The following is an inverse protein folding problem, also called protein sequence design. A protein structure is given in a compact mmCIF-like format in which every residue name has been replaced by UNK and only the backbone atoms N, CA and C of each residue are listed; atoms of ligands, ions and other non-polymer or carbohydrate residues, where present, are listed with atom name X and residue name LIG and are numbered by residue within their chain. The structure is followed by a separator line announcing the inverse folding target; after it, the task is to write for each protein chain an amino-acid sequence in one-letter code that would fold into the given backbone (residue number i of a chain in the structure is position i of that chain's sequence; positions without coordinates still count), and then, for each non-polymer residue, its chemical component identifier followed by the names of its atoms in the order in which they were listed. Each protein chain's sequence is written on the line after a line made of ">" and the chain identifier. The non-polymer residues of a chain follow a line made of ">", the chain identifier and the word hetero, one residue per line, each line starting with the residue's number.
data_IF_368043791181
#
_entry.id   IF_368043791181
#
_cell.length_a   1.000
_cell.length_b   1.000
_cell.length_c   1.000
_cell.angle_alpha   90.00
_cell.angle_beta   90.00
_cell.angle_gamma   90.00
#
_symmetry.space_group_name_H-M   'P 1'
#
loop_
_entity.id
_entity.type
_entity.pdbx_description
1 polymer ?
#
# COMPACT_ATOMS: atom_id res chain seq x y z
N UNK A 1 -40.15 -16.74 -11.11
CA UNK A 1 -40.58 -16.53 -12.48
C UNK A 1 -40.21 -15.14 -12.52
N UNK A 2 -40.13 -14.53 -13.51
CA UNK A 2 -39.74 -12.92 -13.93
C UNK A 2 -41.09 -12.65 -14.64
N UNK A 3 -41.47 -11.75 -14.08
CA UNK A 3 -42.90 -10.87 -14.84
C UNK A 3 -42.41 -9.80 -15.62
N UNK A 4 -43.13 -9.70 -16.95
CA UNK A 4 -43.01 -8.52 -17.79
C UNK A 4 -42.72 -7.58 -17.10
N UNK A 5 -41.38 -6.83 -17.67
CA UNK A 5 -41.21 -5.65 -16.82
C UNK A 5 -40.70 -5.97 -16.08
N UNK A 6 -40.28 -6.65 -15.27
CA UNK A 6 -39.31 -6.93 -13.74
C UNK A 6 -38.25 -7.17 -14.04
N UNK A 7 -37.29 -6.62 -13.18
CA UNK A 7 -35.87 -6.85 -13.01
C UNK A 7 -35.68 -8.21 -11.65
N UNK A 8 -34.66 -8.46 -12.04
CA UNK A 8 -34.13 -9.40 -10.65
C UNK A 8 -32.62 -9.09 -11.01
N UNK A 9 -31.70 -8.72 -9.59
CA UNK A 9 -30.35 -8.89 -9.45
C UNK A 9 -30.02 -10.15 -9.21
N UNK A 10 -28.28 -10.98 -9.84
CA UNK A 10 -27.76 -11.53 -9.62
C UNK A 10 -26.55 -10.95 -8.96
N UNK A 11 -25.62 -11.61 -7.74
CA UNK A 11 -24.63 -11.43 -7.21
C UNK A 11 -23.76 -12.20 -7.63
N UNK A 12 -22.54 -11.59 -8.25
CA UNK A 12 -21.77 -12.73 -8.70
C UNK A 12 -19.83 -12.42 -8.13
N UNK A 13 -19.28 -13.59 -7.21
CA UNK A 13 -18.37 -13.31 -6.55
C UNK A 13 -17.33 -13.82 -7.14
N UNK A 14 -16.42 -13.60 -7.39
CA UNK A 14 -14.89 -13.60 -7.90
C UNK A 14 -14.08 -13.70 -7.19
N UNK A 15 -13.11 -15.37 -7.08
CA UNK A 15 -12.65 -15.05 -6.05
C UNK A 15 -11.49 -16.08 -7.05
N UNK A 16 -10.30 -16.07 -6.67
CA UNK A 16 -8.72 -17.04 -7.18
C UNK A 16 -7.76 -17.22 -6.07
N UNK A 17 -7.02 -17.95 -5.91
CA UNK A 17 -6.12 -18.64 -5.36
C UNK A 17 -4.50 -18.27 -6.46
N UNK A 18 -4.60 -17.95 -7.34
CA UNK A 18 -3.76 -17.61 -8.22
C UNK A 18 -3.55 -16.37 -8.63
N UNK A 19 -2.32 -15.99 -8.46
CA UNK A 19 -2.03 -14.58 -8.89
C UNK A 19 -1.84 -14.52 -10.79
N UNK A 20 -3.06 -13.69 -11.57
CA UNK A 20 -2.98 -14.31 -12.76
C UNK A 20 -4.17 -13.08 -13.33
N UNK A 21 -4.63 -12.98 -14.57
CA UNK A 21 -5.69 -12.67 -14.74
C UNK A 21 -6.55 -13.46 -15.21
N UNK A 22 -7.49 -13.44 -14.87
CA UNK A 22 -8.44 -14.32 -14.53
C UNK A 22 -9.42 -14.41 -15.58
N UNK A 23 -10.11 -15.32 -16.65
CA UNK A 23 -11.17 -15.16 -17.21
C UNK A 23 -11.86 -16.36 -17.20
N UNK A 24 -13.24 -15.77 -16.85
CA UNK A 24 -14.31 -16.76 -16.75
C UNK A 24 -16.12 -15.92 -17.63
N UNK A 25 -16.45 -17.24 -17.86
CA UNK A 25 -18.00 -17.07 -18.70
C UNK A 25 -18.82 -17.59 -18.00
N UNK A 26 -19.72 -16.40 -17.86
CA UNK A 26 -21.28 -16.62 -17.22
C UNK A 26 -22.12 -17.53 -18.34
N UNK A 27 -22.75 -18.19 -18.04
CA UNK A 27 -24.06 -18.76 -19.40
C UNK A 27 -25.09 -18.98 -18.77
N UNK A 28 -26.28 -18.78 -19.23
CA UNK A 28 -27.49 -18.27 -18.80
C UNK A 28 -28.64 -18.40 -19.84
N UNK A 29 -29.57 -19.06 -19.99
CA UNK A 29 -30.27 -19.73 -20.43
C UNK A 29 -31.79 -19.42 -20.26
N UNK A 30 -33.01 -18.54 -21.15
CA UNK A 30 -34.29 -18.92 -21.07
C UNK A 30 -34.79 -20.14 -21.23
N UNK A 31 -35.44 -20.44 -20.19
CA UNK A 31 -36.30 -21.95 -20.03
C UNK A 31 -36.97 -21.68 -21.21
N UNK A 32 -37.66 -22.22 -21.84
CA UNK A 32 -38.54 -22.99 -22.89
C UNK A 32 -38.20 -22.12 -24.40
N UNK A 33 -36.82 -21.87 -24.65
CA UNK A 33 -36.10 -20.98 -25.76
C UNK A 33 -35.20 -21.60 -26.01
N UNK A 34 -34.61 -21.72 -26.75
CA UNK A 34 -32.87 -22.43 -27.11
C UNK A 34 -32.08 -21.16 -26.98
N UNK A 35 -32.37 -20.22 -26.68
CA UNK A 35 -31.65 -18.90 -26.74
C UNK A 35 -30.48 -19.10 -25.35
N UNK A 36 -29.45 -18.79 -25.59
CA UNK A 36 -28.25 -18.36 -24.43
C UNK A 36 -27.65 -17.16 -24.41
N UNK A 37 -27.07 -16.67 -23.62
CA UNK A 37 -26.43 -15.86 -23.13
C UNK A 37 -25.21 -15.55 -22.73
N UNK A 38 -24.43 -14.90 -22.80
CA UNK A 38 -23.26 -15.54 -22.11
C UNK A 38 -22.35 -13.62 -21.45
N UNK A 39 -21.91 -13.87 -20.48
CA UNK A 39 -21.36 -12.81 -20.24
C UNK A 39 -19.78 -13.17 -19.86
N UNK A 40 -18.86 -12.30 -20.13
CA UNK A 40 -17.62 -12.77 -20.26
C UNK A 40 -17.12 -11.56 -18.96
N UNK A 41 -16.52 -12.30 -17.67
CA UNK A 41 -15.84 -12.05 -16.51
C UNK A 41 -14.92 -11.81 -16.43
N UNK A 42 -13.64 -10.71 -16.39
CA UNK A 42 -12.44 -11.11 -15.95
C UNK A 42 -11.68 -10.40 -14.38
N UNK A 43 -11.35 -10.90 -13.75
CA UNK A 43 -10.54 -10.85 -13.03
C UNK A 43 -9.18 -10.50 -12.51
N UNK A 44 -8.12 -9.79 -12.22
CA UNK A 44 -6.90 -9.91 -12.00
C UNK A 44 -6.65 -9.81 -10.17
N UNK A 45 -5.86 -11.17 -10.00
CA UNK A 45 -5.78 -11.64 -8.79
C UNK A 45 -4.13 -11.15 -8.35
N UNK A 46 -4.18 -10.19 -7.75
CA UNK A 46 -2.32 -9.85 -7.21
C UNK A 46 -2.07 -9.63 -5.57
N UNK A 47 -1.09 -9.59 -5.18
CA UNK A 47 -1.04 -9.07 -3.83
C UNK A 47 -0.89 -7.51 -3.63
N UNK A 48 -1.41 -6.71 -2.64
CA UNK A 48 -1.25 -5.65 -2.25
C UNK A 48 0.64 -5.42 -1.99
N UNK A 49 0.95 -4.52 -2.57
CA UNK A 49 2.74 -4.21 -2.54
C UNK A 49 2.81 -2.73 -2.74
N UNK A 50 3.95 -1.85 -2.14
CA UNK A 50 4.51 -0.75 -1.66
C UNK A 50 5.39 -0.70 -2.47
N UNK A 51 5.94 0.37 -2.58
CA UNK A 51 6.94 1.23 -3.72
C UNK A 51 8.03 0.78 -1.97
N UNK A 52 9.13 -0.12 -2.17
CA UNK A 52 10.38 0.08 -0.99
C UNK A 52 11.42 0.50 -0.78
N UNK A 53 11.22 1.25 -1.86
CA UNK A 53 12.91 1.78 -2.79
C UNK A 53 13.27 3.03 -1.49
N UNK A 54 14.63 2.64 -0.54
CA UNK A 54 14.34 4.05 -0.12
C UNK A 54 14.33 5.73 -0.60
N UNK A 55 14.51 5.61 -1.88
CA UNK A 55 14.63 6.64 -2.52
C UNK A 55 12.84 6.93 -2.83
N UNK A 56 12.00 6.52 -2.38
CA UNK A 56 10.51 6.69 -3.10
C UNK A 56 9.94 7.14 -1.71
N UNK A 57 10.67 6.51 -0.50
CA UNK A 57 10.36 6.54 0.84
C UNK A 57 10.82 7.51 1.56
N UNK A 58 11.93 7.41 1.70
CA UNK A 58 12.76 9.19 2.37
C UNK A 58 13.65 10.28 1.36
N UNK A 59 13.28 11.13 1.81
CA UNK A 59 13.31 12.45 0.74
C UNK A 59 14.91 12.43 1.13
N UNK A 60 15.97 11.62 1.92
CA UNK A 60 17.13 11.77 1.32
C UNK A 60 17.68 10.79 1.95
N UNK A 61 18.82 10.22 1.00
CA UNK A 61 19.22 8.89 1.14
C UNK A 61 20.85 9.37 0.99
N UNK A 62 21.40 8.63 1.81
CA UNK A 62 23.04 8.26 1.93
C UNK A 62 23.16 7.07 1.67
N UNK A 63 24.44 7.27 0.52
CA UNK A 63 24.49 5.49 0.28
C UNK A 63 26.06 5.12 0.76
N UNK A 64 26.59 6.04 1.28
CA UNK A 64 27.76 5.51 1.92
C UNK A 64 27.76 5.75 3.81
N UNK A 65 28.63 4.50 4.42
CA UNK A 65 28.14 4.17 5.78
C UNK A 65 28.81 5.47 6.40
N UNK A 66 28.61 5.74 7.73
CA UNK A 66 29.10 7.37 8.37
C UNK A 66 30.20 6.32 9.28
N UNK A 67 31.36 7.56 8.88
CA UNK A 67 32.45 7.60 9.92
C UNK A 67 32.16 8.26 10.87
N UNK A 68 32.99 6.79 12.10
CA UNK A 68 32.59 7.48 13.42
C UNK A 68 31.62 8.18 13.99
N UNK A 69 32.11 9.53 14.33
CA UNK A 69 31.75 10.64 15.50
C UNK A 69 30.98 11.85 14.29
N UNK A 70 30.79 11.18 13.23
CA UNK A 70 30.83 12.18 12.06
C UNK A 70 29.04 13.07 12.43
N UNK A 71 28.76 13.78 12.64
CA UNK A 71 27.39 14.40 12.81
C UNK A 71 26.74 14.51 11.34
N UNK A 72 25.60 13.72 11.44
CA UNK A 72 24.30 13.03 10.24
C UNK A 72 23.69 14.11 9.89
N UNK A 73 23.45 14.81 8.71
CA UNK A 73 21.96 15.17 8.80
C UNK A 73 20.77 14.38 8.65
N UNK A 74 19.29 15.12 8.36
CA UNK A 74 18.77 13.92 8.18
C UNK A 74 18.84 12.94 7.26
N UNK A 75 18.82 11.98 7.35
CA UNK A 75 18.98 11.11 5.48
C UNK A 75 18.86 9.47 5.85
N UNK A 76 18.47 8.98 5.35
CA UNK A 76 18.62 7.42 5.35
C UNK A 76 20.07 7.03 4.99
N UNK A 77 20.15 6.30 6.01
CA UNK A 77 21.96 5.20 5.61
C UNK A 77 21.46 4.34 4.45
N UNK A 78 21.86 3.96 3.39
CA UNK A 78 21.62 2.60 2.98
C UNK A 78 22.18 1.54 3.00
N UNK A 79 23.44 1.58 4.15
CA UNK A 79 24.14 0.47 4.00
C UNK A 79 23.78 0.15 5.73
N UNK A 80 23.13 1.01 6.54
CA UNK A 80 22.87 0.59 8.32
C UNK A 80 21.52 0.51 7.91
N UNK A 81 20.79 0.38 7.09
CA UNK A 81 19.48 0.92 6.91
C UNK A 81 18.51 1.47 7.80
N UNK A 82 19.40 2.69 8.54
CA UNK A 82 18.60 3.35 9.33
C UNK A 82 18.31 4.73 8.69
N UNK A 83 17.47 5.68 9.35
CA UNK A 83 16.82 6.63 8.97
C UNK A 83 17.60 7.24 9.92
N UNK A 84 18.44 8.48 10.21
CA UNK A 84 19.11 9.03 10.80
C UNK A 84 18.35 10.84 11.05
N UNK A 85 18.03 10.96 12.22
CA UNK A 85 17.67 12.36 12.55
C UNK A 85 18.54 13.41 12.52
N UNK A 86 19.95 13.13 12.61
CA UNK A 86 20.80 13.78 13.20
C UNK A 86 21.05 14.17 14.51
N UNK A 87 21.63 15.82 14.62
CA UNK A 87 21.10 16.08 16.24
C UNK A 87 19.87 16.34 16.10
N UNK A 88 18.80 16.18 17.53
CA UNK A 88 17.74 16.11 17.76
C UNK A 88 18.26 17.32 18.91
N UNK A 89 16.70 18.46 19.02
CA UNK A 89 16.76 19.40 19.71
C UNK A 89 15.89 18.72 21.24
N UNK A 90 16.68 18.26 22.22
CA UNK A 90 16.17 18.50 23.26
C UNK A 90 15.37 19.30 24.27
N UNK A 91 14.42 19.28 24.95
CA UNK A 91 14.13 20.45 25.46
C UNK A 91 13.12 19.73 26.56
N UNK A 92 13.09 19.73 27.72
CA UNK A 92 11.87 19.34 28.72
C UNK A 92 10.55 20.00 29.02
N UNK A 93 10.32 21.45 28.66
CA UNK A 93 9.11 22.07 28.47
C UNK A 93 8.23 21.96 27.10
N UNK A 94 7.13 21.22 26.96
CA UNK A 94 6.17 21.36 25.96
C UNK A 94 5.97 22.53 25.57
N UNK A 95 6.61 23.63 24.42
CA UNK A 95 5.57 24.55 23.83
C UNK A 95 4.41 24.52 23.15
N UNK A 96 3.00 24.68 23.60
CA UNK A 96 1.72 24.53 22.87
C UNK A 96 2.21 24.95 21.42
N UNK A 97 2.92 25.51 21.35
CA UNK A 97 3.61 25.89 19.33
C UNK A 97 5.02 24.91 19.13
N UNK A 98 4.29 23.84 19.04
CA UNK A 98 5.89 23.22 18.94
C UNK A 98 6.24 23.37 17.35
N UNK A 99 7.40 23.60 17.32
CA UNK A 99 8.07 24.77 16.53
C UNK A 99 9.23 23.08 15.82
N UNK A 100 9.46 22.10 16.54
CA UNK A 100 10.32 21.52 16.31
C UNK A 100 10.42 20.40 14.67
N UNK A 101 10.18 21.18 13.89
CA UNK A 101 10.19 20.66 12.70
C UNK A 101 11.27 20.06 12.33
N UNK A 102 12.09 20.31 12.78
CA UNK A 102 13.63 19.62 12.83
C UNK A 102 13.92 17.93 13.80
N UNK A 103 12.67 17.63 14.22
CA UNK A 103 12.76 16.16 14.98
C UNK A 103 11.67 15.52 14.05
N UNK A 104 10.87 16.19 13.22
CA UNK A 104 9.73 15.64 12.11
C UNK A 104 10.42 15.32 11.16
N UNK A 105 9.83 14.24 10.27
CA UNK A 105 10.10 14.19 8.97
C UNK A 105 8.41 13.18 8.31
N UNK A 106 8.90 12.81 7.11
CA UNK A 106 7.96 13.27 6.67
C UNK A 106 7.92 11.97 5.07
N UNK A 107 7.02 10.37 5.28
CA UNK A 107 7.81 9.11 5.23
C UNK A 107 6.52 9.50 3.51
N UNK A 108 7.11 8.81 2.61
CA UNK A 108 6.04 8.55 1.26
C UNK A 108 5.84 7.17 1.40
N UNK A 109 4.42 6.84 0.99
CA UNK A 109 4.00 5.58 0.47
C UNK A 109 4.08 5.43 -0.64
N UNK A 110 4.52 4.58 -1.58
CA UNK A 110 3.16 4.82 -3.03
C UNK A 110 3.17 3.10 -3.27
N UNK A 111 1.70 2.95 -3.44
CA UNK A 111 1.03 1.84 -3.96
C UNK A 111 1.75 1.56 -5.54
N UNK A 112 2.83 0.47 -5.87
CA UNK A 112 3.01 0.06 -7.02
C UNK A 112 2.06 -1.03 -7.62
N UNK A 113 0.97 -1.40 -6.83
CA UNK A 113 0.21 -2.73 -6.90
C UNK A 113 -0.95 -2.40 -7.74
N UNK A 114 -1.74 -3.08 -8.03
CA UNK A 114 -3.05 -3.24 -8.64
C UNK A 114 -4.10 -2.82 -8.14
N UNK A 115 -4.19 -2.89 -6.70
CA UNK A 115 -5.18 -3.41 -5.75
C UNK A 115 -5.14 -2.07 -4.50
N UNK A 116 -5.97 -1.97 -3.92
CA UNK A 116 -6.14 -0.84 -3.12
C UNK A 116 -5.39 -1.58 -1.32
N UNK A 117 -4.68 -0.46 -1.09
CA UNK A 117 -3.98 -1.58 0.66
C UNK A 117 -4.32 -0.47 1.11
N UNK A 118 -4.07 -0.76 2.27
CA UNK A 118 -4.57 -0.60 4.07
C UNK A 118 -3.12 -0.47 4.28
N UNK A 119 -2.21 0.51 4.95
CA UNK A 119 -1.43 0.70 5.64
C UNK A 119 -1.86 0.59 7.17
N UNK A 120 -1.03 0.05 8.40
CA UNK A 120 -0.97 -0.15 9.49
C UNK A 120 0.44 0.10 9.86
N UNK A 121 0.32 0.81 11.00
CA UNK A 121 1.78 1.43 11.35
C UNK A 121 1.74 0.96 12.91
N UNK A 122 2.56 0.41 12.98
CA UNK A 122 3.42 0.00 14.60
C UNK A 122 4.79 0.84 15.05
N UNK A 123 5.01 1.66 16.12
CA UNK A 123 5.83 1.63 17.04
C UNK A 123 6.13 0.41 17.50
N UNK A 124 7.83 0.38 17.03
CA UNK A 124 8.21 -1.33 18.03
C UNK A 124 9.22 -0.23 18.84
N UNK A 125 9.13 -0.20 20.41
CA UNK A 125 10.15 0.23 20.95
C UNK A 125 10.93 -0.98 21.27
N UNK A 126 12.55 -0.23 20.74
CA UNK A 126 13.68 -1.14 20.78
C UNK A 126 14.67 -0.84 22.33
N UNK A 127 14.26 -1.78 23.12
CA UNK A 127 15.09 -1.59 24.09
C UNK A 127 16.55 -1.56 24.62
N UNK A 128 17.28 -0.49 24.43
CA UNK A 128 18.50 -0.49 24.94
C UNK A 128 19.23 -0.98 25.90
#
# INVERSE_FOLDING_TARGET
>A
MLEPKQSTTLRVRFSSEKLAVIDQTLSFELLGTKKSYQIFCRGTCAFPTIDSNPKTLFPRVRRLPVKGDEIVAKQFIMPESVYNFGPLLCNKTREPRNKYAENMEKLSFVNEGRVPIKLDFKQIAVSS
#
